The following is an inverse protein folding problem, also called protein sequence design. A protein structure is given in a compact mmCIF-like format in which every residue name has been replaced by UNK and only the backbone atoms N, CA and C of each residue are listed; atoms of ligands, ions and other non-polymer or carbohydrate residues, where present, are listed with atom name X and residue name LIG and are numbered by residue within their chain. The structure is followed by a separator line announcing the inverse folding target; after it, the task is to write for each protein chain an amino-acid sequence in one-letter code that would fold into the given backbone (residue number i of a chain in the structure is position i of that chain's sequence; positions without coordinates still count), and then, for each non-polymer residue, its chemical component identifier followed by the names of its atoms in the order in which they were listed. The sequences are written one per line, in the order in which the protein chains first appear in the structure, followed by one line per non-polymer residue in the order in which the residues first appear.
data_IF_154083533746
#
_entry.id   IF_154083533746
#
_cell.length_a   1.000
_cell.length_b   1.000
_cell.length_c   1.000
_cell.angle_alpha   90.00
_cell.angle_beta   90.00
_cell.angle_gamma   90.00
#
_symmetry.space_group_name_H-M   'P 1'
#
loop_
_entity.id
_entity.type
_entity.pdbx_description
1 polymer ?
#
# COMPACT_ATOMS: atom_id res chain seq x y z
N UNK A 1 -23.30 3.29 -15.15
CA UNK A 1 -22.87 2.97 -13.51
C UNK A 1 -21.89 2.64 -13.36
N UNK A 2 -21.03 3.71 -12.57
CA UNK A 2 -19.23 3.45 -12.77
C UNK A 2 -18.80 3.41 -11.28
N UNK A 3 -17.52 1.98 -11.18
CA UNK A 3 -17.03 1.50 -10.26
C UNK A 3 -15.94 1.88 -10.30
N UNK A 4 -14.97 1.99 -9.38
CA UNK A 4 -13.50 1.86 -8.86
C UNK A 4 -13.23 1.90 -7.52
N UNK A 5 -11.69 1.26 -7.66
CA UNK A 5 -11.54 1.42 -6.39
C UNK A 5 -10.95 2.42 -5.76
N UNK A 6 -11.54 2.39 -4.22
CA UNK A 6 -10.94 3.27 -3.46
C UNK A 6 -10.04 3.23 -2.29
N UNK A 7 -9.98 2.17 -2.02
CA UNK A 7 -9.39 1.98 -0.54
C UNK A 7 -8.89 0.56 -0.77
N UNK A 8 -7.70 0.79 -0.16
CA UNK A 8 -7.27 -1.22 -0.08
C UNK A 8 -6.53 -0.99 1.70
N UNK A 9 -6.55 -1.82 2.49
CA UNK A 9 -6.36 -2.08 3.56
C UNK A 9 -5.48 -3.18 3.63
N UNK A 10 -3.95 -2.51 4.60
CA UNK A 10 -3.51 -3.63 5.04
C UNK A 10 -3.37 -4.07 6.39
N UNK A 11 -3.47 -4.94 7.39
CA UNK A 11 -3.42 -5.28 8.65
C UNK A 11 -1.94 -5.45 8.94
N UNK A 12 -1.67 -4.54 10.11
CA UNK A 12 0.20 -4.60 10.61
C UNK A 12 -0.34 -4.12 12.00
N UNK A 13 1.09 -5.11 12.93
CA UNK A 13 1.32 -4.85 13.86
C UNK A 13 1.42 -3.50 14.62
N UNK A 14 2.65 -2.87 13.81
CA UNK A 14 2.90 -1.70 14.34
C UNK A 14 2.63 -0.74 13.28
N UNK A 15 1.59 -0.10 14.00
CA UNK A 15 1.06 1.18 13.21
C UNK A 15 1.83 2.39 12.58
N UNK A 16 2.55 3.06 13.94
CA UNK A 16 3.30 4.17 13.19
C UNK A 16 4.81 3.71 12.51
N UNK A 17 4.99 2.52 12.95
CA UNK A 17 6.26 1.99 11.46
C UNK A 17 5.97 1.98 10.61
N UNK A 18 4.85 1.60 10.25
CA UNK A 18 4.19 1.08 8.95
C UNK A 18 3.94 2.41 8.70
N UNK A 19 2.97 3.44 8.64
CA UNK A 19 2.66 4.32 8.63
C UNK A 19 4.40 5.42 7.75
N UNK A 20 5.03 5.72 8.60
CA UNK A 20 6.49 5.92 8.96
C UNK A 20 7.53 5.46 7.32
N UNK A 21 7.21 3.93 7.25
CA UNK A 21 7.60 3.26 6.28
C UNK A 21 7.11 4.33 4.80
N UNK A 22 5.81 3.96 4.59
CA UNK A 22 4.75 4.55 3.36
C UNK A 22 5.19 6.00 3.25
N UNK A 23 5.10 6.66 4.17
CA UNK A 23 4.92 7.87 3.76
C UNK A 23 6.85 8.54 3.75
N UNK A 24 7.74 7.61 4.09
CA UNK A 24 8.96 8.21 3.61
C UNK A 24 9.23 7.62 2.21
N UNK A 25 8.69 6.23 1.42
CA UNK A 25 8.76 5.96 0.45
C UNK A 25 8.13 6.73 -0.60
N UNK A 26 6.75 6.89 -0.51
CA UNK A 26 5.64 7.61 -1.13
C UNK A 26 5.76 9.09 -1.18
N UNK A 27 6.29 9.50 -0.54
CA UNK A 27 5.90 11.14 0.35
C UNK A 27 4.58 11.32 0.26
N UNK A 28 3.33 10.06 0.48
CA UNK A 28 2.24 10.56 1.17
C UNK A 28 1.83 11.00 2.38
N UNK A 29 0.75 11.40 1.98
CA UNK A 29 0.10 12.32 3.48
C UNK A 29 -0.85 11.67 4.19
N UNK A 30 -0.60 11.30 5.76
CA UNK A 30 -1.88 11.25 6.40
C UNK A 30 -2.96 11.42 6.44
N UNK A 31 -4.28 11.38 6.04
CA UNK A 31 -5.57 11.81 6.26
C UNK A 31 -6.14 11.75 7.80
N UNK A 32 -6.06 10.46 8.15
CA UNK A 32 -6.75 10.48 9.63
C UNK A 32 -5.82 9.11 10.06
N UNK A 33 -5.44 9.52 11.61
CA UNK A 33 -4.64 8.60 12.67
C UNK A 33 -5.56 8.66 14.07
N UNK A 34 -5.38 7.66 14.52
CA UNK A 34 -6.16 7.32 15.70
C UNK A 34 -4.86 5.80 15.99
N UNK A 35 -5.66 5.32 17.42
CA UNK A 35 -4.93 4.07 17.83
C UNK A 35 -5.40 2.77 17.10
N UNK A 36 -6.22 2.61 16.24
CA UNK A 36 -6.09 1.35 15.36
C UNK A 36 -5.96 1.23 14.07
N UNK A 37 -5.92 2.69 13.35
CA UNK A 37 -5.58 3.15 12.00
C UNK A 37 -4.90 3.72 11.45
N UNK A 38 -4.50 4.15 10.24
CA UNK A 38 -4.09 5.13 9.78
C UNK A 38 -4.47 5.15 8.48
N UNK A 39 -5.24 6.63 7.13
CA UNK A 39 -5.36 6.67 6.59
C UNK A 39 -4.61 7.42 5.21
N UNK A 40 -3.65 6.88 4.33
CA UNK A 40 -3.13 7.43 3.53
C UNK A 40 -3.35 7.88 2.35
N UNK A 41 -3.35 9.12 1.70
CA UNK A 41 -3.17 9.55 0.76
C UNK A 41 -2.63 9.24 -0.72
N UNK A 42 -2.81 8.41 -1.72
CA UNK A 42 -1.84 7.42 -2.50
C UNK A 42 -2.26 8.62 -3.78
N UNK A 43 -1.33 9.42 -4.09
CA UNK A 43 -1.51 10.00 -5.79
C UNK A 43 -2.89 10.29 -5.47
N UNK A 44 -3.39 11.14 -4.91
CA UNK A 44 -5.16 12.18 -4.89
C UNK A 44 -6.05 11.06 -5.40
N UNK A 45 -5.91 9.78 -5.45
CA UNK A 45 -7.04 8.96 -6.33
C UNK A 45 -7.27 7.67 -5.38
N UNK A 46 -6.92 7.44 -4.16
CA UNK A 46 -6.58 5.76 -3.29
C UNK A 46 -6.21 6.34 -2.20
N UNK A 47 -6.57 5.18 -1.26
CA UNK A 47 -6.54 5.59 0.21
C UNK A 47 -5.60 4.01 0.35
N UNK A 48 -5.08 3.79 0.90
CA UNK A 48 -4.15 3.05 1.91
C UNK A 48 -4.60 3.29 3.27
N UNK A 49 -5.40 2.33 3.72
CA UNK A 49 -5.86 2.00 4.91
C UNK A 49 -4.52 0.69 5.86
N UNK A 50 -3.88 1.40 6.80
CA UNK A 50 -3.62 0.64 7.78
C UNK A 50 -4.12 0.04 8.89
N UNK A 51 -4.62 -0.97 9.31
CA UNK A 51 -4.89 -1.06 10.58
C UNK A 51 -4.96 -2.39 11.14
N UNK A 52 -4.67 -1.82 12.82
CA UNK A 52 -3.81 -2.88 13.79
C UNK A 52 -4.05 -3.90 13.89
N UNK A 53 -3.63 -4.95 13.71
CA UNK A 53 -4.43 -6.39 13.73
C UNK A 53 -5.38 -6.66 14.95
N UNK A 54 -6.27 -7.37 14.84
CA UNK A 54 -7.28 -6.94 16.37
C UNK A 54 -7.88 -6.14 16.37
N UNK A 55 -7.75 -4.92 15.94
CA UNK A 55 -8.25 -3.23 16.91
C UNK A 55 -9.95 -2.95 15.58
N UNK A 56 -10.59 -4.29 14.91
CA UNK A 56 -11.63 -4.26 13.81
C UNK A 56 -12.41 -5.04 14.37
N UNK A 57 -12.27 -6.15 15.01
CA UNK A 57 -12.71 -7.54 15.18
C UNK A 57 -13.95 -7.30 15.71
N UNK A 58 -14.54 -6.07 16.20
CA UNK A 58 -15.62 -5.86 17.08
C UNK A 58 -16.70 -5.16 16.74
N UNK A 59 -15.95 -4.58 15.32
CA UNK A 59 -16.74 -3.17 14.69
C UNK A 59 -16.45 -1.67 15.24
N UNK A 60 -16.99 -0.79 14.31
CA UNK A 60 -17.22 0.44 14.94
C UNK A 60 -18.38 0.85 14.94
N UNK A 61 -18.67 1.83 15.97
CA UNK A 61 -19.93 2.90 15.83
C UNK A 61 -18.82 4.13 15.33
N UNK A 62 -20.07 4.82 14.63
CA UNK A 62 -19.45 5.95 13.87
C UNK A 62 -21.01 6.58 14.15
N UNK A 63 -19.92 8.58 13.57
CA UNK A 63 -21.24 9.15 13.62
C UNK A 63 -21.61 8.62 11.77
N UNK A 64 -22.77 8.38 12.04
CA UNK A 64 -23.96 7.96 10.95
C UNK A 64 -24.09 6.27 10.65
N UNK A 65 -23.36 5.73 11.78
CA UNK A 65 -23.86 4.20 11.82
C UNK A 65 -22.70 3.65 12.34
N UNK A 66 -22.82 2.17 11.74
CA UNK A 66 -21.73 0.94 12.58
C UNK A 66 -20.97 0.56 11.11
N UNK A 67 -20.11 0.46 11.78
CA UNK A 67 -18.72 -0.75 10.06
C UNK A 67 -18.88 -1.97 10.81
N UNK A 68 -19.28 -3.00 10.34
CA UNK A 68 -18.90 -4.23 10.62
C UNK A 68 -17.53 -4.69 11.15
N UNK A 69 -17.44 -5.37 11.72
CA UNK A 69 -16.14 -6.36 11.71
C UNK A 69 -15.33 -6.90 10.41
N UNK A 70 -14.06 -6.35 10.51
CA UNK A 70 -13.07 -6.71 9.79
C UNK A 70 -12.10 -6.75 10.57
N UNK A 71 -11.00 -8.16 10.15
CA UNK A 71 -9.66 -8.40 10.38
C UNK A 71 -8.74 -9.27 9.36
N UNK A 72 -7.53 -9.20 9.30
CA UNK A 72 -6.58 -10.19 8.61
C UNK A 72 -5.10 -10.55 9.28
N UNK A 73 -4.84 -11.40 9.01
CA UNK A 73 -3.69 -12.16 9.35
C UNK A 73 -2.85 -12.54 8.04
N UNK A 74 -1.17 -12.90 8.06
CA UNK A 74 -0.40 -13.24 6.88
C UNK A 74 -0.05 -11.96 6.07
N UNK A 75 0.85 -11.94 4.87
CA UNK A 75 1.27 -11.57 4.24
C UNK A 75 0.42 -11.54 2.81
N UNK A 76 0.12 -10.12 2.73
CA UNK A 76 -0.61 -10.28 1.38
C UNK A 76 0.21 -9.27 0.21
N UNK A 77 -0.72 -9.09 -1.02
CA UNK A 77 0.12 -8.61 -2.10
C UNK A 77 -0.86 -7.18 -2.37
N UNK A 78 -0.05 -6.31 -2.53
CA UNK A 78 -0.29 -5.15 -3.20
C UNK A 78 0.36 -4.48 -4.19
N UNK A 79 -0.38 -3.80 -5.38
CA UNK A 79 0.68 -3.13 -6.73
C UNK A 79 0.04 -1.68 -6.48
N UNK A 80 1.41 -0.57 -6.36
CA UNK A 80 1.26 0.39 -6.98
C UNK A 80 1.69 0.89 -8.61
N UNK A 81 0.68 1.71 -8.80
CA UNK A 81 1.29 2.18 -10.29
C UNK A 81 2.30 3.60 -10.21
N UNK A 82 3.43 3.32 -10.68
CA UNK A 82 4.58 4.24 -11.35
C UNK A 82 4.85 4.60 -12.85
N UNK A 83 4.83 6.03 -12.84
CA UNK A 83 5.38 6.05 -14.20
C UNK A 83 6.93 5.72 -14.62
N UNK A 84 7.05 5.05 -15.67
CA UNK A 84 8.56 4.69 -16.61
C UNK A 84 9.18 5.39 -16.12
N UNK A 85 9.07 6.70 -16.17
CA UNK A 85 10.48 7.74 -15.89
C UNK A 85 11.22 7.57 -14.27
N UNK A 86 10.21 6.99 -13.65
CA UNK A 86 10.29 6.82 -11.89
C UNK A 86 11.09 5.11 -11.24
N UNK A 87 11.00 4.86 -12.32
CA UNK A 87 11.80 3.33 -12.28
C UNK A 87 13.20 3.49 -11.56
N UNK A 88 13.88 3.97 -12.33
CA UNK A 88 15.31 4.32 -11.25
C UNK A 88 15.42 5.09 -10.25
N UNK A 89 14.59 6.30 -9.82
CA UNK A 89 14.68 6.91 -8.77
C UNK A 89 13.98 5.78 -7.76
N UNK A 90 12.55 5.27 -7.86
CA UNK A 90 12.41 4.64 -6.96
C UNK A 90 13.47 3.39 -6.49
N UNK A 91 14.36 2.35 -7.71
CA UNK A 91 15.41 1.95 -7.38
C UNK A 91 16.12 2.36 -6.01
N UNK A 92 16.78 3.73 -6.40
CA UNK A 92 17.74 4.67 -5.83
C UNK A 92 16.86 4.57 -3.87
N UNK A 93 15.37 4.84 -4.05
CA UNK A 93 15.01 5.04 -2.72
C UNK A 93 14.95 4.00 -2.07
N UNK A 94 14.82 2.75 -2.53
CA UNK A 94 14.78 1.56 -1.84
C UNK A 94 15.88 1.30 -1.67
N UNK A 95 17.19 1.09 -2.26
CA UNK A 95 18.63 1.36 -1.78
C UNK A 95 19.00 1.78 -0.99
N UNK A 96 18.87 3.72 -0.72
CA UNK A 96 18.98 4.18 0.53
C UNK A 96 18.29 3.75 1.75
N UNK A 97 17.46 3.57 1.54
CA UNK A 97 16.58 2.59 2.99
C UNK A 97 16.34 1.56 3.04
N UNK A 98 17.64 0.45 2.56
CA UNK A 98 18.17 -0.50 2.91
C UNK A 98 17.17 -1.78 2.49
N UNK A 99 16.17 -1.42 1.41
CA UNK A 99 14.97 -2.36 1.38
C UNK A 99 15.39 -2.93 0.17
N UNK A 100 15.72 -4.63 0.01
CA UNK A 100 16.03 -5.37 -1.24
C UNK A 100 14.67 -5.49 -2.03
N UNK A 101 15.08 -5.02 -3.47
CA UNK A 101 14.40 -5.27 -4.48
C UNK A 101 14.87 -7.16 -4.93
N UNK A 102 13.87 -7.74 -4.19
CA UNK A 102 13.34 -8.91 -4.26
C UNK A 102 13.35 -10.02 -5.84
N UNK A 103 12.82 -9.09 -6.67
CA UNK A 103 12.75 -9.74 -7.81
C UNK A 103 12.19 -8.58 -9.06
N UNK A 104 12.57 -8.73 -10.17
CA UNK A 104 12.67 -7.25 -11.11
C UNK A 104 11.90 -8.39 -12.01
N UNK A 105 10.52 -7.77 -13.00
CA UNK A 105 9.96 -8.49 -14.08
C UNK A 105 9.86 -7.84 -14.90
N UNK A 106 10.06 -8.09 -15.99
CA UNK A 106 9.91 -7.56 -17.53
C UNK A 106 8.35 -8.16 -18.12
N UNK A 107 7.02 -7.49 -18.17
CA UNK A 107 6.05 -8.13 -18.41
C UNK A 107 6.39 -8.43 -20.11
N UNK A 108 5.76 -9.47 -20.80
CA UNK A 108 5.35 -9.56 -22.31
C UNK A 108 4.65 -8.18 -22.67
N UNK A 109 3.99 -7.24 -22.10
CA UNK A 109 3.46 -6.57 -23.02
C UNK A 109 4.17 -5.00 -22.67
N UNK A 110 5.72 -5.33 -21.95
CA UNK A 110 6.48 -4.09 -21.43
C UNK A 110 6.58 -3.38 -20.29
N UNK A 111 6.84 -2.57 -19.95
CA UNK A 111 7.24 -2.24 -18.68
C UNK A 111 7.92 -2.86 -17.50
N UNK A 112 7.87 -2.40 -16.33
CA UNK A 112 8.99 -3.28 -15.48
C UNK A 112 7.93 -3.02 -14.27
N UNK A 113 8.62 -4.29 -13.59
CA UNK A 113 7.60 -4.12 -12.30
C UNK A 113 8.71 -4.79 -10.94
N UNK A 114 8.67 -3.87 -9.89
CA UNK A 114 9.90 -4.13 -9.24
C UNK A 114 8.90 -4.74 -7.81
N UNK A 115 9.40 -5.71 -7.13
CA UNK A 115 9.38 -6.13 -5.91
C UNK A 115 9.79 -6.08 -4.71
N UNK A 116 9.30 -6.35 -3.37
CA UNK A 116 9.98 -5.72 -1.76
C UNK A 116 9.13 -6.28 -0.85
N UNK A 117 9.57 -6.17 0.26
CA UNK A 117 9.04 -6.71 1.15
C UNK A 117 8.29 -5.34 2.38
N UNK A 118 7.16 -5.14 2.63
CA UNK A 118 7.52 -4.29 3.72
C UNK A 118 7.71 -4.57 4.98
N UNK A 119 7.73 -3.46 6.13
CA UNK A 119 7.74 -3.72 7.54
C UNK A 119 7.19 -5.00 7.98
N UNK A 120 6.02 -5.47 7.59
CA UNK A 120 5.24 -6.30 7.78
C UNK A 120 5.01 -8.08 6.81
N UNK A 121 5.89 -7.76 6.19
CA UNK A 121 6.51 -9.13 5.16
C UNK A 121 5.17 -9.24 4.08
N UNK A 122 4.61 -7.73 3.76
CA UNK A 122 3.72 -7.73 2.61
C UNK A 122 4.82 -7.75 1.50
N UNK A 123 4.01 -8.22 0.29
CA UNK A 123 4.86 -8.07 -1.00
C UNK A 123 4.34 -6.99 -1.77
N UNK A 124 5.01 -6.09 -1.70
CA UNK A 124 5.00 -4.78 -2.76
C UNK A 124 5.49 -5.03 -3.75
N UNK A 125 4.24 -4.35 -4.50
CA UNK A 125 4.76 -4.00 -6.10
C UNK A 125 4.91 -2.78 -6.75
N UNK A 126 5.76 -2.38 -7.56
CA UNK A 126 5.76 -0.82 -7.62
C UNK A 126 5.58 -1.82 -9.95
N UNK A 127 4.88 -1.00 -10.51
CA UNK A 127 4.65 -1.41 -11.69
C UNK A 127 4.13 0.27 -12.54
N UNK A 128 4.93 -0.51 -14.19
CA UNK A 128 4.90 0.65 -14.65
C UNK A 128 3.94 -0.02 -15.81
N UNK A 129 3.11 1.09 -16.95
CA UNK A 129 2.40 0.19 -17.95
C UNK A 129 3.23 -0.57 -18.43
N UNK A 130 1.73 -1.62 -18.68
CA UNK A 130 2.44 -2.93 -19.14
C UNK A 130 2.10 -4.36 -18.54
N UNK A 131 1.97 -3.79 -17.31
CA UNK A 131 1.04 -5.57 -16.95
C UNK A 131 0.12 -6.13 -16.71
N UNK A 132 -0.87 -4.86 -17.22
CA UNK A 132 -2.48 -5.33 -17.17
C UNK A 132 -2.61 -4.56 -18.72
N UNK A 133 -3.78 -4.86 -19.02
CA UNK A 133 -4.75 -4.13 -20.32
C UNK A 133 -4.94 -3.13 -20.17
N UNK A 134 -5.17 -3.05 -19.01
CA UNK A 134 -5.79 -1.66 -17.97
C UNK A 134 -4.48 -1.11 -16.91
N UNK A 135 -4.55 0.45 -17.20
CA UNK A 135 -3.23 0.85 -16.31
C UNK A 135 -3.87 2.62 -15.87
#
# INVERSE_FOLDING_TARGET
MTIRGLETALYVEGLNASEKFYRALFGCKTLLADDRMRAMNIGDTNVLLLFKRGGTTDGEEVEGGFIPPHDATGQIHLCFAIEKDDVEEYQRVLDARNIEIISTVFPPRGGTSLYFRDLEGHLIELATPGICEIY
#
